data_IF_475196066783
#
_entry.id   IF_475196066783
#
_cell.length_a   1.000
_cell.length_b   1.000
_cell.length_c   1.000
_cell.angle_alpha   90.00
_cell.angle_beta   90.00
_cell.angle_gamma   90.00
#
_symmetry.space_group_name_H-M   'P 1'
#
loop_
_entity.id
_entity.type
_entity.pdbx_description
1 polymer ?
#
# COMPACT_ATOMS: atom_id res chain seq x y z
N UNK A 1 -1.51 0.43 1.36
CA UNK A 1 -0.24 1.08 0.38
C UNK A 1 -0.53 1.41 -1.09
N UNK A 2 0.80 2.40 -1.45
CA UNK A 2 0.12 3.26 -2.70
C UNK A 2 1.68 3.54 -2.86
N UNK A 3 1.89 3.29 -4.63
CA UNK A 3 2.73 4.00 -5.59
C UNK A 3 2.59 5.15 -5.81
N UNK A 4 3.17 6.22 -5.30
CA UNK A 4 2.57 7.73 -5.58
C UNK A 4 3.81 8.28 -6.20
N UNK A 5 3.04 9.22 -7.13
CA UNK A 5 4.42 9.94 -8.15
C UNK A 5 5.27 10.84 -7.50
N UNK A 6 5.13 11.76 -5.91
CA UNK A 6 5.91 12.41 -5.87
C UNK A 6 5.93 12.73 -4.20
N UNK A 7 5.44 12.01 -3.60
CA UNK A 7 5.50 11.67 -2.10
C UNK A 7 6.50 10.50 -1.71
N UNK A 8 7.42 10.91 -0.50
CA UNK A 8 8.69 10.43 -0.18
C UNK A 8 7.72 8.80 0.95
N UNK A 9 8.72 8.06 -0.20
CA UNK A 9 8.21 6.63 0.83
C UNK A 9 8.37 6.48 2.22
N UNK A 10 7.71 5.65 2.86
CA UNK A 10 7.63 5.77 4.03
C UNK A 10 5.86 7.03 4.89
N UNK A 11 5.97 7.72 4.13
CA UNK A 11 4.99 8.72 4.20
C UNK A 11 3.72 8.00 4.84
N UNK A 12 3.12 8.48 5.40
CA UNK A 12 1.54 8.30 6.05
C UNK A 12 0.55 9.38 5.99
N UNK A 13 -0.08 9.25 5.28
CA UNK A 13 -0.98 9.83 5.36
C UNK A 13 -2.80 9.73 5.53
N UNK A 14 -3.43 10.52 6.10
CA UNK A 14 -4.96 9.76 5.48
C UNK A 14 -5.66 10.64 4.48
N UNK A 15 -6.37 9.42 4.46
CA UNK A 15 -7.44 9.96 2.79
C UNK A 15 -7.81 11.00 3.04
N UNK A 16 -7.63 11.48 1.40
CA UNK A 16 -8.51 12.77 2.32
C UNK A 16 -10.05 12.75 2.07
N UNK A 17 -10.81 11.83 1.51
CA UNK A 17 -12.15 11.64 1.28
C UNK A 17 -12.50 10.58 2.36
N UNK A 18 -11.53 9.42 3.34
CA UNK A 18 -11.91 9.08 3.92
C UNK A 18 -11.62 9.16 5.23
N UNK A 19 -11.74 9.42 6.87
CA UNK A 19 -10.83 9.69 7.71
C UNK A 19 -10.26 8.43 7.92
N UNK A 20 -10.99 7.26 7.75
CA UNK A 20 -10.83 5.33 7.98
C UNK A 20 -9.79 5.07 7.71
N UNK A 21 -9.48 5.72 6.31
CA UNK A 21 -8.34 4.66 5.62
C UNK A 21 -6.77 5.87 5.65
N UNK A 22 -5.94 4.79 5.95
CA UNK A 22 -4.65 5.57 5.99
C UNK A 22 -3.86 5.17 4.76
N UNK A 23 -3.01 5.77 4.24
CA UNK A 23 -2.21 5.19 3.32
C UNK A 23 -0.69 5.43 3.81
N UNK A 24 -0.06 4.28 3.01
CA UNK A 24 1.44 4.81 3.61
C UNK A 24 2.11 4.07 2.07
N UNK A 25 3.14 5.51 1.42
CA UNK A 25 3.81 5.64 0.43
C UNK A 25 4.75 4.10 0.70
N UNK A 26 4.30 3.64 -0.60
CA UNK A 26 5.88 2.22 -0.48
C UNK A 26 6.89 2.48 -1.30
N UNK A 27 6.70 3.16 -2.49
CA UNK A 27 7.21 3.81 -3.51
C UNK A 27 6.95 5.02 -4.37
N UNK A 28 7.88 5.31 -4.93
CA UNK A 28 7.87 7.09 -5.56
C UNK A 28 8.23 7.64 -6.66
N UNK A 29 7.82 8.11 -7.76
CA UNK A 29 8.14 8.02 -9.01
C UNK A 29 8.47 7.16 -9.72
N UNK A 30 9.24 7.60 -11.23
CA UNK A 30 9.40 7.25 -12.32
C UNK A 30 10.56 5.95 -12.44
N UNK A 31 11.35 5.66 -11.50
CA UNK A 31 12.45 5.13 -11.32
C UNK A 31 12.23 3.42 -11.49
N UNK A 32 11.16 3.24 -11.26
CA UNK A 32 10.78 1.88 -11.00
C UNK A 32 9.73 1.07 -12.22
N UNK A 33 9.29 2.16 -12.96
CA UNK A 33 8.24 1.47 -14.29
C UNK A 33 9.29 0.72 -15.08
N UNK A 34 8.07 -0.90 -15.24
CA UNK A 34 8.54 -1.78 -16.18
C UNK A 34 9.70 -2.91 -15.79
N UNK A 35 9.89 -2.69 -14.28
CA UNK A 35 10.66 -3.40 -13.64
C UNK A 35 9.94 -4.42 -12.52
N UNK A 36 10.18 -5.49 -11.96
CA UNK A 36 9.64 -6.57 -10.55
C UNK A 36 9.90 -5.48 -9.91
N UNK A 37 9.76 -5.08 -8.83
CA UNK A 37 9.94 -5.02 -7.27
C UNK A 37 9.04 -5.74 -6.41
N UNK A 38 9.89 -6.44 -5.63
CA UNK A 38 9.50 -6.53 -4.32
C UNK A 38 8.68 -6.39 -3.02
N UNK A 39 7.78 -6.63 -2.64
CA UNK A 39 7.32 -5.59 -1.39
C UNK A 39 7.00 -6.04 -0.47
N UNK A 40 7.34 -6.45 0.90
CA UNK A 40 7.04 -6.95 2.12
C UNK A 40 6.46 -6.17 3.09
N UNK A 41 5.14 -6.29 3.68
CA UNK A 41 4.92 -4.98 4.92
C UNK A 41 4.80 -6.11 5.46
N UNK A 42 5.03 -5.93 6.92
CA UNK A 42 4.01 -6.07 8.37
C UNK A 42 2.88 -5.23 8.32
N UNK A 43 1.93 -5.90 8.20
CA UNK A 43 0.11 -5.22 8.20
C UNK A 43 0.01 -5.10 9.72
N UNK A 44 0.67 -5.74 10.57
CA UNK A 44 0.55 -5.49 11.98
C UNK A 44 0.83 -4.43 12.64
N UNK A 45 2.33 -4.09 12.78
CA UNK A 45 2.85 -3.18 12.67
C UNK A 45 2.67 -1.96 12.07
N UNK A 46 2.25 -1.88 11.03
CA UNK A 46 1.79 -0.59 10.13
C UNK A 46 0.30 -0.23 10.24
N UNK A 47 -0.28 -1.23 11.15
CA UNK A 47 -2.09 -0.94 11.40
C UNK A 47 -1.71 0.23 12.80
N UNK A 48 -0.43 -0.31 13.88
CA UNK A 48 -0.36 -0.16 14.91
C UNK A 48 0.04 1.48 15.19
N UNK A 49 1.18 1.68 13.88
CA UNK A 49 1.82 3.10 13.73
C UNK A 49 0.63 4.39 13.55
N UNK A 50 0.11 3.52 12.18
CA UNK A 50 -0.81 4.44 11.44
C UNK A 50 -2.31 4.72 12.22
N UNK A 51 -2.49 3.80 13.33
CA UNK A 51 -3.62 4.11 14.21
C UNK A 51 -3.76 4.21 16.07
N UNK A 52 -2.46 3.59 15.91
CA UNK A 52 -2.40 3.81 17.50
C UNK A 52 -3.31 2.79 18.68
N UNK A 53 -3.57 1.62 17.71
CA UNK A 53 -4.45 0.51 18.59
C UNK A 53 -4.17 -0.79 17.43
N UNK A 54 -4.72 -1.71 18.79
CA UNK A 54 -4.39 -2.95 18.05
C UNK A 54 -5.05 -3.29 17.10
N UNK A 55 -4.86 -4.00 15.87
CA UNK A 55 -6.18 -4.47 14.92
C UNK A 55 -6.84 -5.70 15.22
N UNK A 56 -8.12 -5.31 14.52
CA UNK A 56 -9.23 -6.31 14.29
C UNK A 56 -8.11 -7.64 13.36
N UNK A 57 -9.05 -9.14 13.57
CA UNK A 57 -9.01 -9.64 12.52
C UNK A 57 -8.64 -9.28 10.90
N UNK A 58 -7.62 -8.74 10.46
CA UNK A 58 -8.24 -8.82 8.57
C UNK A 58 -9.06 -9.60 7.90
N UNK A 59 -10.12 -9.22 7.15
CA UNK A 59 -10.87 -9.93 6.50
C UNK A 59 -11.05 -10.11 5.01
N UNK A 60 -9.64 -9.32 4.16
CA UNK A 60 -9.03 -9.10 3.07
C UNK A 60 -8.15 -8.04 2.79
N UNK A 61 -7.52 -8.99 1.72
CA UNK A 61 -6.42 -7.93 0.86
C UNK A 61 -6.86 -8.00 -0.30
N UNK A 62 -7.07 -6.52 -0.59
CA UNK A 62 -6.95 -5.89 -2.07
C UNK A 62 -6.06 -5.64 -2.67
N UNK A 63 -5.70 -6.29 -3.68
CA UNK A 63 -4.49 -5.55 -4.72
C UNK A 63 -5.59 -5.18 -6.17
N UNK A 64 -5.16 -3.86 -5.89
CA UNK A 64 -5.76 -2.47 -7.75
C UNK A 64 -4.72 -2.05 -8.20
N UNK A 65 -4.93 -1.73 -9.40
CA UNK A 65 -4.66 -0.99 -10.40
C UNK A 65 -5.75 0.21 -10.70
N UNK A 66 -5.56 1.34 -10.05
CA UNK A 66 -6.90 2.34 -10.77
C UNK A 66 -6.27 3.53 -11.06
N UNK A 67 -7.49 4.54 -11.80
CA UNK A 67 -6.26 5.08 -12.23
C UNK A 67 -8.35 6.53 -12.56
N UNK A 68 -9.28 6.20 -11.59
CA UNK A 68 -10.49 6.71 -10.55
C UNK A 68 -10.05 8.16 -11.25
N UNK A 69 -8.82 8.80 -10.10
CA UNK A 69 -8.73 10.12 -10.08
C UNK A 69 -7.60 11.15 -10.59
N UNK A 70 -6.95 10.19 -11.57
CA UNK A 70 -6.13 10.75 -12.58
C UNK A 70 -6.62 10.62 -14.21
N UNK A 71 -7.69 10.07 -14.44
CA UNK A 71 -8.41 9.73 -15.87
C UNK A 71 -7.55 9.57 -16.68
N UNK A 72 -6.62 8.94 -16.32
CA UNK A 72 -5.18 8.18 -16.61
C UNK A 72 -5.30 6.90 -17.27
N UNK A 73 -4.73 6.02 -17.74
CA UNK A 73 -4.97 4.48 -17.96
C UNK A 73 -3.46 4.09 -17.28
N UNK A 74 -3.90 3.05 -16.61
CA UNK A 74 -2.30 1.83 -15.75
C UNK A 74 -2.88 0.67 -15.86
N UNK A 75 -1.14 -0.08 -16.23
CA UNK A 75 -1.39 -1.53 -16.61
C UNK A 75 -0.53 -2.25 -15.16
N UNK A 76 -0.62 -2.81 -14.55
CA UNK A 76 0.24 -3.69 -13.82
C UNK A 76 0.01 -5.07 -13.38
N UNK A 77 1.25 -5.91 -13.57
CA UNK A 77 1.21 -7.09 -12.88
C UNK A 77 1.80 -7.55 -11.73
N UNK A 78 1.07 -8.49 -11.28
CA UNK A 78 1.04 -9.22 -9.97
C UNK A 78 1.49 -10.56 -9.85
N UNK A 79 2.49 -10.76 -8.80
CA UNK A 79 2.60 -12.10 -9.32
C UNK A 79 3.17 -12.31 -7.38
N UNK A 80 3.32 -14.14 -7.38
CA UNK A 80 3.66 -14.53 -6.10
C UNK A 80 3.09 -13.73 -4.87
N UNK A 81 2.05 -13.67 -4.70
CA UNK A 81 1.07 -12.94 -3.50
C UNK A 81 1.14 -13.75 -2.66
N UNK A 82 1.36 -13.86 -1.38
CA UNK A 82 1.79 -14.87 -0.14
C UNK A 82 1.24 -13.16 0.89
N UNK A 83 0.54 -14.53 1.77
CA UNK A 83 0.06 -13.57 2.75
C UNK A 83 0.19 -14.50 3.81
N UNK A 84 0.86 -14.42 5.06
CA UNK A 84 0.66 -15.26 6.53
C UNK A 84 1.19 -14.49 7.52
N UNK A 85 1.37 -15.29 8.82
CA UNK A 85 2.06 -14.30 10.06
C UNK A 85 3.24 -15.00 9.98
N UNK A 86 4.12 -13.97 10.50
CA UNK A 86 5.81 -13.90 10.93
C UNK A 86 5.75 -15.50 11.56
N UNK A 87 6.02 -16.56 11.30
CA UNK A 87 6.87 -17.75 11.83
C UNK A 87 8.24 -17.52 12.68
N UNK A 88 7.66 -17.72 13.75
CA UNK A 88 8.88 -17.44 14.83
C UNK A 88 10.21 -18.62 14.61
#
# INVERSE_FOLDING_TARGET
>A
YVWAEDLEENTIITSPYFGNIKLIIIESGKHNIGKWVYEERNIYEDYKRCFGSEPPMAGAIAIMTDTDNTLSTAEASYKEIRVGYKNE
#
